data_IF_718261935937
#
_entry.id   IF_718261935937
#
_cell.length_a   1.000
_cell.length_b   1.000
_cell.length_c   1.000
_cell.angle_alpha   90.00
_cell.angle_beta   90.00
_cell.angle_gamma   90.00
#
_symmetry.space_group_name_H-M   'P 1'
#
loop_
_entity.id
_entity.type
_entity.pdbx_description
1 polymer ?
#
# COMPACT_ATOMS: atom_id res chain seq x y z
N UNK A 1 2.84 5.76 -36.97
CA UNK A 1 4.55 6.38 -36.35
C UNK A 1 3.90 6.03 -34.70
N UNK A 2 5.28 4.36 -34.57
CA UNK A 2 5.15 4.22 -33.50
C UNK A 2 5.48 5.31 -32.16
N UNK A 3 4.84 5.61 -30.94
CA UNK A 3 5.31 6.61 -29.81
C UNK A 3 6.62 5.19 -29.38
N UNK A 4 7.66 6.02 -29.11
CA UNK A 4 8.78 5.25 -28.43
C UNK A 4 8.33 4.40 -27.43
N UNK A 5 8.21 3.52 -26.77
CA UNK A 5 7.89 3.38 -25.31
C UNK A 5 9.60 3.75 -24.80
N UNK A 6 8.98 4.50 -23.60
CA UNK A 6 9.86 5.32 -22.87
C UNK A 6 10.19 3.56 -22.04
N UNK A 7 11.62 3.25 -21.97
CA UNK A 7 12.03 1.78 -20.92
C UNK A 7 11.99 2.91 -19.80
N UNK A 8 11.09 2.38 -18.64
CA UNK A 8 11.25 2.69 -17.39
C UNK A 8 12.85 2.50 -16.79
N UNK A 9 13.53 3.85 -16.48
CA UNK A 9 14.69 3.45 -16.01
C UNK A 9 14.21 3.16 -14.22
N UNK A 10 14.96 1.97 -13.46
CA UNK A 10 14.20 1.20 -13.11
C UNK A 10 13.94 2.13 -11.59
N UNK A 11 13.05 2.61 -11.32
CA UNK A 11 13.13 3.12 -9.96
C UNK A 11 13.95 2.70 -8.87
N UNK A 12 14.49 3.24 -8.16
CA UNK A 12 15.04 2.26 -6.84
C UNK A 12 13.95 2.56 -5.49
N UNK A 13 13.90 2.00 -4.78
CA UNK A 13 12.84 1.99 -3.79
C UNK A 13 13.03 2.51 -2.76
N UNK A 14 14.32 3.33 -2.85
CA UNK A 14 14.16 3.90 -1.68
C UNK A 14 14.03 5.89 -2.14
N UNK A 15 14.52 6.25 -3.80
CA UNK A 15 14.35 7.44 -4.18
C UNK A 15 13.31 6.96 -5.71
N UNK A 16 11.80 6.61 -5.57
CA UNK A 16 10.76 6.39 -6.16
C UNK A 16 10.83 7.32 -6.90
N UNK A 17 10.58 7.13 -8.45
CA UNK A 17 10.23 8.83 -9.33
C UNK A 17 9.07 8.71 -9.44
N UNK A 18 8.58 9.95 -8.90
CA UNK A 18 7.42 10.13 -9.24
C UNK A 18 6.95 10.93 -10.29
N UNK A 19 6.14 10.48 -11.18
CA UNK A 19 5.62 10.40 -12.11
C UNK A 19 3.99 11.31 -12.07
N UNK A 20 3.93 12.22 -11.62
CA UNK A 20 2.85 13.29 -11.42
C UNK A 20 2.53 13.59 -12.82
N UNK A 21 2.97 13.12 -14.05
CA UNK A 21 1.90 13.52 -15.43
C UNK A 21 2.02 14.76 -15.82
N UNK A 22 2.43 15.58 -15.07
CA UNK A 22 2.39 17.55 -14.56
C UNK A 22 4.35 17.36 -15.14
N UNK A 23 4.74 17.80 -16.49
CA UNK A 23 6.41 17.84 -16.59
C UNK A 23 6.74 19.47 -15.69
N UNK A 24 6.13 20.23 -14.78
CA UNK A 24 6.52 21.62 -14.01
C UNK A 24 6.74 20.30 -12.91
N UNK A 25 6.15 19.10 -12.20
CA UNK A 25 6.24 18.83 -10.98
C UNK A 25 6.81 17.63 -10.96
N UNK A 26 7.36 16.83 -11.60
CA UNK A 26 8.10 15.58 -12.25
C UNK A 26 9.37 15.86 -11.55
N UNK A 27 9.90 16.56 -12.02
CA UNK A 27 11.70 17.24 -12.26
C UNK A 27 12.11 18.05 -10.96
N UNK A 28 10.90 18.66 -10.16
CA UNK A 28 11.73 20.01 -9.46
C UNK A 28 11.17 20.04 -7.86
N UNK A 29 10.20 19.52 -7.94
CA UNK A 29 9.57 18.97 -6.51
C UNK A 29 10.43 18.46 -5.31
N UNK A 30 10.52 17.70 -5.90
CA UNK A 30 11.65 16.99 -4.54
C UNK A 30 13.23 17.68 -4.03
N UNK A 31 13.51 18.34 -5.16
CA UNK A 31 14.55 19.27 -5.10
C UNK A 31 14.15 20.74 -4.11
N UNK A 32 13.22 21.17 -4.62
CA UNK A 32 12.25 22.48 -4.09
C UNK A 32 12.16 21.83 -2.54
N UNK A 33 11.47 20.84 -1.95
CA UNK A 33 10.60 20.59 -0.55
C UNK A 33 12.53 20.03 0.25
N UNK A 34 13.51 19.42 -0.76
CA UNK A 34 14.56 19.78 0.46
C UNK A 34 15.01 20.93 0.92
N UNK A 35 15.14 21.85 -0.33
CA UNK A 35 15.81 23.28 0.00
C UNK A 35 14.94 23.78 0.79
N UNK A 36 13.43 23.59 1.24
CA UNK A 36 12.75 24.37 2.46
C UNK A 36 12.78 23.61 3.54
N UNK A 37 13.51 22.44 3.05
CA UNK A 37 13.53 21.78 4.64
C UNK A 37 14.15 22.28 6.04
N UNK A 38 15.51 22.76 5.49
CA UNK A 38 15.95 23.63 6.51
C UNK A 38 15.83 25.05 6.71
N UNK A 39 14.78 25.69 6.33
CA UNK A 39 14.39 26.94 6.80
C UNK A 39 13.79 26.64 8.27
N UNK A 40 13.03 25.55 7.77
CA UNK A 40 11.56 25.52 8.87
C UNK A 40 11.83 24.80 9.80
N UNK A 41 12.14 25.22 11.54
CA UNK A 41 12.70 24.16 12.17
C UNK A 41 11.72 23.20 12.60
N UNK A 42 11.24 22.43 12.03
CA UNK A 42 10.48 20.94 12.34
C UNK A 42 11.14 19.66 12.71
N UNK A 43 11.00 18.67 13.33
CA UNK A 43 11.55 17.05 13.17
C UNK A 43 11.48 17.13 12.06
N UNK A 44 12.08 16.70 11.52
CA UNK A 44 12.56 15.43 9.67
C UNK A 44 13.59 14.30 10.18
N UNK A 45 13.11 13.32 9.50
CA UNK A 45 13.71 12.20 9.59
C UNK A 45 13.74 12.21 7.72
N UNK A 46 15.20 12.14 7.48
CA UNK A 46 15.23 11.70 6.13
C UNK A 46 15.16 9.68 5.77
N UNK A 47 14.29 9.50 5.17
CA UNK A 47 14.50 7.57 5.53
C UNK A 47 15.04 7.25 3.89
N UNK A 48 16.47 7.50 3.57
CA UNK A 48 17.22 7.36 2.33
C UNK A 48 18.38 6.10 3.30
N UNK A 49 17.93 5.01 2.28
CA UNK A 49 18.87 4.09 2.83
C UNK A 49 20.51 4.26 2.43
N UNK A 50 20.66 4.37 1.36
CA UNK A 50 21.95 4.72 0.15
C UNK A 50 22.51 5.67 1.10
N UNK A 51 21.99 7.15 0.96
CA UNK A 51 22.54 8.07 1.12
C UNK A 51 22.84 8.55 2.66
N UNK A 52 22.31 7.85 3.56
CA UNK A 52 22.74 7.47 5.23
C UNK A 52 23.87 6.04 5.22
N UNK A 53 23.82 5.45 4.93
CA UNK A 53 24.89 4.43 4.85
C UNK A 53 26.46 5.28 3.92
N UNK A 54 26.13 6.11 2.98
CA UNK A 54 27.83 6.20 2.37
C UNK A 54 27.58 8.11 3.56
N UNK A 55 29.13 7.86 3.88
CA UNK A 55 29.52 8.66 5.16
C UNK A 55 29.30 9.85 4.10
N UNK A 56 30.21 10.28 2.59
CA UNK A 56 30.49 10.83 2.05
C UNK A 56 28.89 11.93 1.62
N UNK A 57 27.81 11.25 0.84
CA UNK A 57 26.70 11.71 1.42
C UNK A 57 25.94 12.21 2.40
N UNK A 58 26.48 11.43 3.28
CA UNK A 58 25.44 11.70 4.55
C UNK A 58 26.20 13.52 4.83
N UNK A 59 27.21 13.28 4.87
CA UNK A 59 28.12 14.63 5.21
C UNK A 59 27.06 15.75 4.46
N UNK A 60 26.84 15.44 3.13
CA UNK A 60 26.39 16.80 2.46
C UNK A 60 25.40 16.84 2.38
N UNK A 61 24.47 15.72 3.11
CA UNK A 61 22.52 16.18 3.55
C UNK A 61 22.83 16.91 5.26
N UNK A 62 23.71 16.30 5.97
CA UNK A 62 24.15 16.84 7.74
C UNK A 62 24.36 18.43 7.03
N UNK A 63 24.98 18.78 5.81
CA UNK A 63 25.31 19.91 5.86
C UNK A 63 24.43 21.20 5.74
N UNK A 64 23.35 20.68 4.88
CA UNK A 64 22.03 21.26 4.58
C UNK A 64 21.22 21.85 5.85
N UNK A 65 21.21 21.10 7.41
CA UNK A 65 20.82 21.35 8.74
C UNK A 65 21.78 21.78 9.27
N UNK A 66 22.05 23.14 9.80
CA UNK A 66 23.18 23.65 10.54
C UNK A 66 22.51 23.14 12.07
N UNK A 67 23.75 22.67 12.84
CA UNK A 67 23.67 22.33 13.84
C UNK A 67 23.51 24.06 14.85
N UNK A 68 22.81 24.72 14.98
CA UNK A 68 22.59 25.92 15.64
C UNK A 68 20.98 25.73 15.58
N UNK A 69 20.12 25.18 14.53
CA UNK A 69 18.85 25.37 15.11
C UNK A 69 18.14 23.52 14.74
N UNK A 70 19.47 22.49 14.51
CA UNK A 70 19.04 21.05 14.46
C UNK A 70 19.72 20.36 15.03
N UNK A 71 19.42 19.20 16.02
CA UNK A 71 20.57 18.41 16.92
C UNK A 71 20.54 17.00 15.40
N UNK A 72 21.07 17.21 15.06
CA UNK A 72 21.34 16.22 14.24
C UNK A 72 21.62 14.53 14.80
N UNK A 73 20.74 13.88 14.77
CA UNK A 73 20.96 12.65 15.12
C UNK A 73 21.05 11.31 14.48
N UNK A 74 21.84 10.18 13.74
CA UNK A 74 21.69 8.88 12.85
C UNK A 74 21.24 7.69 13.71
N UNK A 75 20.18 7.28 13.70
CA UNK A 75 19.70 6.15 13.98
C UNK A 75 20.15 4.73 13.04
N UNK A 76 20.84 4.34 13.39
CA UNK A 76 21.33 3.26 12.27
C UNK A 76 20.41 2.12 12.79
N UNK A 77 19.32 1.22 12.46
CA UNK A 77 18.37 0.36 13.44
C UNK A 77 18.93 -1.20 12.33
N UNK A 78 19.98 -1.56 12.68
CA UNK A 78 20.63 -2.79 11.94
C UNK A 78 20.61 -3.99 12.79
N UNK A 79 19.75 -5.66 12.38
CA UNK A 79 19.33 -6.55 13.25
C UNK A 79 18.69 -6.92 13.39
N UNK A 80 18.13 -7.77 13.67
CA UNK A 80 16.87 -8.45 13.68
C UNK A 80 16.48 -7.49 15.19
N UNK A 81 14.76 -7.39 14.65
CA UNK A 81 14.12 -6.34 15.66
C UNK A 81 14.05 -7.32 17.16
N UNK A 82 13.90 -6.59 18.06
CA UNK A 82 12.83 -7.28 19.74
C UNK A 82 12.32 -7.81 19.19
N UNK A 83 12.00 -9.10 20.28
CA UNK A 83 11.20 -10.44 19.97
C UNK A 83 9.44 -9.78 20.28
N UNK A 84 9.85 -8.80 21.28
CA UNK A 84 8.26 -8.11 21.52
C UNK A 84 7.68 -7.68 20.23
N UNK A 85 8.82 -7.21 19.53
CA UNK A 85 7.92 -5.96 18.30
C UNK A 85 7.43 -7.35 16.95
N UNK A 86 8.54 -8.37 17.37
CA UNK A 86 8.02 -9.55 15.95
C UNK A 86 6.96 -9.75 16.35
N UNK A 87 6.86 -10.52 17.67
CA UNK A 87 5.63 -10.96 18.15
C UNK A 87 4.31 -9.83 17.65
N UNK A 88 4.93 -8.52 18.16
CA UNK A 88 3.31 -7.46 18.15
C UNK A 88 2.89 -7.66 16.26
N UNK A 89 4.03 -7.72 16.01
CA UNK A 89 3.96 -7.64 13.86
C UNK A 89 3.13 -8.79 13.19
N UNK A 90 3.43 -9.93 14.21
CA UNK A 90 3.16 -11.39 13.54
C UNK A 90 1.60 -11.13 13.96
N UNK A 91 1.26 -11.28 15.23
CA UNK A 91 -0.41 -11.21 15.74
C UNK A 91 -0.89 -9.92 14.68
N UNK A 92 -0.73 -8.70 14.53
CA UNK A 92 -1.40 -8.10 13.28
C UNK A 92 -1.57 -8.46 11.50
N UNK A 93 -0.63 -9.32 11.48
CA UNK A 93 -0.62 -10.45 10.18
C UNK A 93 -1.85 -11.16 10.65
N UNK A 94 -0.96 -12.32 11.81
CA UNK A 94 -2.11 -12.78 11.50
C UNK A 94 -3.82 -12.61 12.07
N UNK A 95 -4.29 -11.27 12.40
CA UNK A 95 -5.38 -10.77 12.44
C UNK A 95 -5.75 -10.51 11.44
N UNK A 96 -4.76 -9.71 10.51
CA UNK A 96 -5.10 -9.60 9.01
C UNK A 96 -5.96 -10.66 8.11
N UNK A 97 -4.85 -11.37 8.38
CA UNK A 97 -5.22 -12.67 7.39
C UNK A 97 -6.49 -13.71 7.85
N UNK A 98 -7.36 -13.44 9.02
CA UNK A 98 -7.95 -14.51 9.83
C UNK A 98 -9.03 -13.43 9.28
N UNK A 99 -9.13 -11.83 9.63
CA UNK A 99 -10.39 -11.03 8.87
C UNK A 99 -10.43 -11.63 7.22
N UNK A 100 -9.66 -11.54 6.65
CA UNK A 100 -10.06 -11.94 4.99
C UNK A 100 -10.37 -13.09 5.00
N UNK A 101 -9.70 -14.33 5.89
CA UNK A 101 -10.47 -15.59 5.24
C UNK A 101 -12.17 -15.27 6.13
N UNK A 102 -11.94 -14.76 7.22
CA UNK A 102 -13.28 -14.81 7.85
C UNK A 102 -14.70 -14.34 6.68
N UNK A 103 -14.07 -12.95 6.39
CA UNK A 103 -14.62 -12.08 4.95
C UNK A 103 -14.90 -13.04 3.73
N UNK A 104 -14.04 -13.88 3.15
CA UNK A 104 -13.91 -14.82 1.80
C UNK A 104 -15.51 -15.75 2.38
N UNK A 105 -14.85 -16.22 3.55
CA UNK A 105 -16.23 -17.84 4.44
C UNK A 105 -17.49 -17.00 4.14
N UNK A 106 -17.79 -16.14 4.81
CA UNK A 106 -19.10 -15.49 5.05
C UNK A 106 -19.98 -15.14 3.63
N UNK A 107 -18.90 -14.63 2.41
CA UNK A 107 -19.74 -14.29 0.77
C UNK A 107 -19.66 -15.38 0.76
N UNK A 108 -19.20 -16.58 0.78
CA UNK A 108 -18.91 -18.11 0.60
C UNK A 108 -20.54 -18.62 0.94
N UNK A 109 -20.38 -18.44 2.30
CA UNK A 109 -22.17 -18.95 3.02
C UNK A 109 -23.51 -18.35 2.62
N UNK A 110 -23.31 -17.17 2.33
CA UNK A 110 -24.01 -15.76 1.70
C UNK A 110 -24.56 -16.94 0.36
N UNK A 111 -23.58 -16.95 -0.58
CA UNK A 111 -23.82 -17.27 -1.61
C UNK A 111 -24.35 -18.94 -2.16
N UNK A 112 -23.79 -19.84 -1.26
CA UNK A 112 -24.85 -21.12 -1.08
C UNK A 112 -25.93 -20.66 -0.52
N UNK A 113 -26.18 -20.39 0.49
CA UNK A 113 -27.92 -19.69 0.80
C UNK A 113 -28.53 -19.69 0.12
N UNK A 114 -27.91 -18.02 -0.51
CA UNK A 114 -28.70 -17.84 -1.54
C UNK A 114 -28.97 -18.85 -2.77
N UNK A 115 -27.99 -19.52 -3.03
CA UNK A 115 -28.47 -20.55 -4.28
C UNK A 115 -29.47 -21.57 -4.22
N UNK A 116 -29.14 -21.77 -2.22
CA UNK A 116 -30.28 -22.87 -1.94
C UNK A 116 -31.81 -22.32 -1.83
N UNK A 117 -31.89 -21.24 -1.39
CA UNK A 117 -33.35 -20.36 -1.59
C UNK A 117 -33.89 -20.45 -2.88
N UNK A 118 -32.97 -19.54 -4.03
CA UNK A 118 -33.23 -19.62 -5.12
C UNK A 118 -33.41 -20.90 -6.11
N UNK A 119 -32.92 -22.19 -5.71
CA UNK A 119 -33.52 -23.66 -6.13
C UNK A 119 -34.67 -24.35 -5.57
N UNK A 120 -34.91 -23.85 -4.28
CA UNK A 120 -36.35 -23.83 -3.72
C UNK A 120 -37.50 -23.47 -4.22
N UNK A 121 -37.32 -21.43 -4.30
CA UNK A 121 -38.57 -21.22 -5.03
C UNK A 121 -38.42 -21.44 -6.82
N UNK A 122 -37.13 -21.70 -7.15
CA UNK A 122 -37.49 -22.40 -8.61
C UNK A 122 -38.52 -23.87 -9.26
N UNK A 123 -38.03 -24.53 -7.93
CA UNK A 123 -38.86 -25.87 -7.26
C UNK A 123 -40.59 -25.72 -7.32
N UNK A 124 -40.63 -24.55 -6.13
CA UNK A 124 -41.99 -24.66 -6.18
C UNK A 124 -42.60 -23.75 -7.28
N UNK A 125 -42.16 -22.75 -7.72
CA UNK A 125 -42.95 -22.24 -9.26
C UNK A 125 -43.04 -23.39 -10.10
N UNK A 126 -41.94 -24.30 -10.06
CA UNK A 126 -42.04 -25.28 -11.36
C UNK A 126 -43.62 -26.30 -10.48
N UNK A 127 -43.32 -26.53 -9.52
CA UNK A 127 -44.49 -27.35 -9.63
C UNK A 127 -45.84 -26.78 -9.60
N UNK A 128 -46.07 -25.24 -8.85
CA UNK A 128 -47.34 -24.26 -9.42
C UNK A 128 -47.74 -24.03 -10.28
N UNK A 129 -46.62 -24.09 -11.36
CA UNK A 129 -46.73 -23.90 -12.72
C UNK A 129 -47.53 -25.16 -13.95
N UNK A 130 -46.75 -26.49 -12.84
CA UNK A 130 -47.06 -28.20 -13.53
C UNK A 130 -48.61 -27.75 -13.12
N UNK A 131 -49.06 -27.73 -12.05
CA UNK A 131 -50.20 -27.52 -11.45
C UNK A 131 -51.44 -26.43 -12.32
N UNK A 132 -50.99 -25.43 -12.19
CA UNK A 132 -51.93 -24.44 -12.81
C UNK A 132 -52.03 -24.76 -14.87
N UNK A 133 -51.37 -25.92 -15.41
CA UNK A 133 -51.95 -25.76 -16.41
C UNK A 133 -53.23 -26.24 -16.40
N UNK A 134 -54.11 -25.91 -17.45
CA UNK A 134 -55.62 -26.88 -17.82
C UNK A 134 -55.03 -27.48 -18.66
N UNK A 135 -55.62 -29.19 -18.56
CA UNK A 135 -55.51 -29.74 -19.66
C UNK A 135 -55.95 -29.33 -21.23
N UNK A 136 -55.78 -28.94 -21.62
CA UNK A 136 -56.34 -28.66 -23.14
C UNK A 136 -56.35 -29.63 -23.64
N UNK A 137 -57.89 -30.49 -24.06
CA UNK A 137 -58.09 -31.89 -24.50
C UNK A 137 -58.68 -30.55 -25.69
#
# INVERSE_FOLDING_TARGET
>A
MGRPCFCHAKSSSDKPNYQYGLPSMDNGLSGVVQSISSLQPRNYIIMEVKSNLVAEERAQILKRFPSAQYKKVAHVVMGEPDEEYKQRVRKKILKIKQDKENASWRIKKAQQEQKKRMAQQQKEMAEKRHHSLPGNW
#
